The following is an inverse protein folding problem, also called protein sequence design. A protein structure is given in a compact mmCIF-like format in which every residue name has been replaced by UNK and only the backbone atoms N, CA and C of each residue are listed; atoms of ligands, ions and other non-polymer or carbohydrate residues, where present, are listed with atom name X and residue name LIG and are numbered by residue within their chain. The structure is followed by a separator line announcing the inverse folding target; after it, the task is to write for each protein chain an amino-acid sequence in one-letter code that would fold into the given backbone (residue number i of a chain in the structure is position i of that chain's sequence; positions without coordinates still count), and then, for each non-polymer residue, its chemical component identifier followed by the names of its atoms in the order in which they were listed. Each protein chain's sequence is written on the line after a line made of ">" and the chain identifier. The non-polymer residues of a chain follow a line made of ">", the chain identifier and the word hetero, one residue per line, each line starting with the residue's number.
data_IF_743374870143
#
_entry.id   IF_743374870143
#
_cell.length_a   1.000
_cell.length_b   1.000
_cell.length_c   1.000
_cell.angle_alpha   90.00
_cell.angle_beta   90.00
_cell.angle_gamma   90.00
#
_symmetry.space_group_name_H-M   'P 1'
#
loop_
_entity.id
_entity.type
_entity.pdbx_description
1 polymer ?
#
# COMPACT_ATOMS: atom_id res chain seq x y z
N UNK A 1 -22.30 -17.30 -19.16
CA UNK A 1 -20.98 -17.71 -20.07
C UNK A 1 -20.73 -18.45 -20.46
N UNK A 2 -22.23 -19.68 -20.33
CA UNK A 2 -21.95 -21.25 -21.17
C UNK A 2 -23.09 -20.59 -22.27
N UNK A 3 -23.62 -20.11 -22.69
CA UNK A 3 -24.43 -19.63 -23.22
C UNK A 3 -23.73 -18.55 -24.79
N UNK A 4 -22.30 -18.45 -24.50
CA UNK A 4 -21.93 -18.10 -25.79
C UNK A 4 -21.63 -18.97 -26.59
N UNK A 5 -21.45 -20.57 -26.46
CA UNK A 5 -21.07 -21.00 -27.06
C UNK A 5 -22.15 -21.90 -27.91
N UNK A 6 -23.46 -21.52 -27.64
CA UNK A 6 -24.55 -21.66 -28.47
C UNK A 6 -24.93 -20.37 -29.72
N UNK A 7 -24.31 -19.54 -29.85
CA UNK A 7 -24.58 -18.73 -30.60
C UNK A 7 -23.83 -18.83 -32.15
N UNK A 8 -24.81 -18.24 -33.24
CA UNK A 8 -24.12 -18.56 -34.26
C UNK A 8 -22.61 -17.90 -34.94
N UNK A 9 -22.26 -18.70 -35.62
CA UNK A 9 -20.33 -18.20 -35.57
C UNK A 9 -20.13 -16.79 -35.81
N UNK A 10 -20.96 -16.00 -36.85
CA UNK A 10 -20.81 -14.68 -36.90
C UNK A 10 -21.10 -14.15 -35.95
N UNK A 11 -22.07 -13.56 -35.11
CA UNK A 11 -21.75 -13.22 -33.46
C UNK A 11 -21.15 -13.73 -32.41
N UNK A 12 -20.30 -14.75 -32.34
CA UNK A 12 -19.27 -15.01 -31.32
C UNK A 12 -18.06 -14.19 -32.11
N UNK A 13 -17.63 -14.36 -33.61
CA UNK A 13 -16.82 -13.41 -33.40
C UNK A 13 -16.42 -12.08 -33.20
N UNK A 14 -17.60 -11.45 -33.51
CA UNK A 14 -17.88 -9.87 -32.97
C UNK A 14 -17.61 -9.72 -31.45
N UNK A 15 -18.46 -10.79 -30.43
CA UNK A 15 -18.54 -10.46 -29.14
C UNK A 15 -17.16 -10.88 -28.85
N UNK A 16 -16.38 -11.61 -29.44
CA UNK A 16 -14.96 -12.06 -29.09
C UNK A 16 -14.49 -11.04 -29.27
N UNK A 17 -14.15 -10.06 -30.22
CA UNK A 17 -13.33 -8.99 -30.39
C UNK A 17 -13.65 -7.80 -29.48
N UNK A 18 -14.92 -7.51 -29.33
CA UNK A 18 -15.53 -6.65 -28.48
C UNK A 18 -14.66 -6.89 -26.83
N UNK A 19 -14.83 -8.13 -26.24
CA UNK A 19 -14.39 -8.74 -25.37
C UNK A 19 -12.83 -8.39 -25.40
N UNK A 20 -12.35 -9.12 -26.60
CA UNK A 20 -10.80 -9.07 -26.25
C UNK A 20 -10.14 -7.31 -25.78
N UNK A 21 -10.94 -6.33 -27.23
CA UNK A 21 -10.68 -4.99 -26.92
C UNK A 21 -10.97 -4.53 -25.14
N UNK A 22 -11.52 -5.20 -24.81
CA UNK A 22 -12.00 -4.55 -23.53
C UNK A 22 -10.95 -4.89 -22.18
N UNK A 23 -10.72 -6.21 -22.65
CA UNK A 23 -9.29 -6.94 -21.78
C UNK A 23 -8.00 -6.33 -21.89
N UNK A 24 -7.45 -5.74 -23.11
CA UNK A 24 -6.65 -5.14 -23.43
C UNK A 24 -6.42 -3.53 -22.81
N UNK A 25 -7.90 -2.48 -22.95
CA UNK A 25 -8.10 -1.34 -22.20
C UNK A 25 -7.35 -1.84 -20.60
N UNK A 26 -8.76 -2.81 -19.79
CA UNK A 26 -8.21 -3.03 -18.71
C UNK A 26 -6.41 -3.33 -18.19
N UNK A 27 -6.24 -4.28 -19.05
CA UNK A 27 -4.34 -4.29 -19.20
C UNK A 27 -3.77 -2.99 -18.82
N UNK A 28 -3.58 -2.18 -19.95
CA UNK A 28 -2.78 -1.22 -19.92
C UNK A 28 -3.46 -0.31 -19.17
N UNK A 29 -4.90 0.21 -18.50
CA UNK A 29 -4.75 0.77 -17.55
C UNK A 29 -4.53 0.40 -15.79
N UNK A 30 -4.41 -0.89 -16.12
CA UNK A 30 -4.00 -1.94 -14.76
C UNK A 30 -2.01 -1.23 -14.34
N UNK A 31 -1.45 -1.20 -16.07
CA UNK A 31 -0.01 -1.32 -16.17
C UNK A 31 0.33 0.06 -15.58
N UNK A 32 -0.90 0.90 -15.27
CA UNK A 32 -0.19 2.40 -14.59
C UNK A 32 -0.77 2.87 -13.43
N UNK A 33 -1.79 2.22 -12.80
CA UNK A 33 -2.85 2.54 -11.67
C UNK A 33 -2.15 1.61 -10.81
N UNK A 34 -1.64 0.26 -10.95
CA UNK A 34 -0.74 -0.74 -9.93
C UNK A 34 0.44 0.62 -9.63
N UNK A 35 1.53 0.50 -10.24
CA UNK A 35 2.54 1.17 -9.86
C UNK A 35 2.82 2.66 -9.44
N UNK A 36 1.33 3.36 -9.87
CA UNK A 36 0.54 4.98 -9.55
C UNK A 36 0.12 4.61 -7.96
N UNK A 37 -0.19 3.44 -7.68
CA UNK A 37 -1.19 3.20 -6.14
C UNK A 37 0.19 2.83 -5.17
N UNK A 38 1.37 1.99 -5.56
CA UNK A 38 2.65 1.78 -4.99
C UNK A 38 3.40 3.19 -4.90
N UNK A 39 3.11 3.96 -6.01
CA UNK A 39 4.02 5.08 -5.54
C UNK A 39 3.61 5.99 -4.90
N UNK A 40 2.37 6.07 -4.52
CA UNK A 40 1.65 7.25 -3.84
C UNK A 40 1.37 6.34 -2.23
N UNK A 41 1.40 5.75 -2.20
CA UNK A 41 1.44 5.16 -0.50
C UNK A 41 3.02 4.58 -0.44
N UNK A 42 3.77 4.66 -0.94
CA UNK A 42 5.42 4.65 -0.64
C UNK A 42 5.56 6.17 -0.46
N UNK A 43 5.27 7.33 -1.17
CA UNK A 43 5.33 8.23 -0.15
C UNK A 43 4.88 9.09 0.68
N UNK A 44 3.60 8.45 0.76
CA UNK A 44 2.91 8.55 2.48
C UNK A 44 3.17 7.98 3.64
N UNK A 45 3.48 7.25 2.81
CA UNK A 45 4.21 6.02 3.93
C UNK A 45 5.90 7.00 4.26
N UNK A 46 6.14 7.02 3.60
CA UNK A 46 7.99 7.98 4.09
C UNK A 46 7.63 8.88 4.39
N UNK A 47 6.90 9.64 4.01
CA UNK A 47 6.37 11.02 4.66
C UNK A 47 5.48 10.81 6.35
N UNK A 48 4.90 9.88 6.67
CA UNK A 48 4.97 9.50 7.68
C UNK A 48 5.68 9.15 8.91
N UNK A 49 7.09 8.34 7.94
CA UNK A 49 8.11 7.69 9.19
C UNK A 49 8.94 9.01 9.37
N UNK A 50 8.99 10.08 8.47
CA UNK A 50 9.63 10.91 8.84
C UNK A 50 8.92 11.97 9.96
N UNK A 51 8.16 12.09 9.95
CA UNK A 51 6.79 12.75 11.01
C UNK A 51 7.54 11.89 12.51
N UNK A 52 7.15 10.84 12.17
CA UNK A 52 7.30 9.46 13.39
C UNK A 52 8.70 10.37 14.14
N UNK A 53 9.82 10.03 12.95
CA UNK A 53 11.33 10.20 13.37
C UNK A 53 11.16 11.37 14.28
N UNK A 54 10.84 12.94 13.24
CA UNK A 54 11.20 14.02 14.40
C UNK A 54 10.30 14.35 15.16
N UNK A 55 9.04 13.93 15.49
CA UNK A 55 8.29 14.11 16.84
C UNK A 55 8.98 12.98 17.95
N UNK A 56 9.38 12.13 17.63
CA UNK A 56 10.65 11.11 18.33
C UNK A 56 11.84 12.10 19.07
N UNK A 57 12.35 12.25 18.20
CA UNK A 57 13.62 13.06 18.55
C UNK A 57 13.20 14.17 19.11
N UNK A 58 12.31 14.96 19.31
CA UNK A 58 12.21 16.24 19.60
C UNK A 58 11.59 15.77 21.20
N UNK A 59 11.31 14.91 21.31
CA UNK A 59 10.99 13.93 22.71
C UNK A 59 11.91 13.32 23.68
N UNK A 60 12.79 12.75 22.98
CA UNK A 60 14.26 12.50 23.01
C UNK A 60 14.90 13.60 23.30
N UNK A 61 15.54 14.84 22.73
CA UNK A 61 16.10 15.62 23.39
C UNK A 61 15.46 16.50 24.54
N UNK A 62 14.57 16.50 25.16
CA UNK A 62 13.25 17.22 26.15
C UNK A 62 14.03 16.44 27.23
N UNK A 63 13.81 14.69 27.37
CA UNK A 63 14.07 13.84 28.23
C UNK A 63 15.33 14.36 29.38
N UNK A 64 15.05 14.23 30.58
CA UNK A 64 15.79 14.57 31.74
C UNK A 64 17.19 13.56 31.56
N UNK A 65 18.19 13.98 31.98
CA UNK A 65 19.83 13.12 31.91
C UNK A 65 19.38 11.69 32.52
N UNK A 66 18.82 11.87 33.77
CA UNK A 66 18.39 11.04 34.75
C UNK A 66 17.67 9.62 34.11
N UNK A 67 16.99 9.73 33.03
CA UNK A 67 16.47 8.89 32.60
C UNK A 67 16.86 8.09 31.58
N UNK A 68 17.75 8.25 30.95
CA UNK A 68 18.92 8.13 30.35
C UNK A 68 20.40 6.81 31.22
N UNK A 69 20.33 7.20 32.15
CA UNK A 69 20.83 6.25 33.17
C UNK A 69 20.38 4.57 33.64
N UNK A 70 19.16 4.41 32.95
CA UNK A 70 18.25 2.88 32.70
C UNK A 70 18.82 2.71 31.53
N UNK A 71 19.85 1.64 31.79
CA UNK A 71 19.91 0.60 30.70
C UNK A 71 18.85 -0.05 29.01
N UNK A 72 17.88 0.09 29.86
CA UNK A 72 16.60 -0.03 28.89
C UNK A 72 16.20 1.23 28.25
N UNK A 73 16.74 2.82 28.54
CA UNK A 73 16.60 3.70 28.20
C UNK A 73 17.48 4.53 27.54
N UNK A 74 18.81 3.70 27.59
CA UNK A 74 20.13 4.16 26.38
C UNK A 74 19.84 4.51 24.97
N UNK A 75 20.40 5.55 24.40
CA UNK A 75 20.37 6.26 23.45
C UNK A 75 20.42 4.68 22.74
N UNK A 76 21.09 4.32 22.45
CA UNK A 76 21.22 3.51 21.29
C UNK A 76 20.30 2.12 21.44
N UNK A 77 19.79 1.94 23.05
CA UNK A 77 18.64 1.04 22.96
C UNK A 77 17.09 1.80 21.91
N UNK A 78 16.96 2.81 22.38
CA UNK A 78 15.93 3.93 22.47
C UNK A 78 15.87 4.11 20.61
N UNK A 79 17.20 4.16 19.51
CA UNK A 79 17.37 4.55 18.63
C UNK A 79 16.88 3.32 17.34
N UNK A 80 17.29 2.33 18.03
CA UNK A 80 16.86 0.70 18.06
C UNK A 80 15.19 0.58 17.29
N UNK A 81 14.77 0.90 18.81
CA UNK A 81 13.45 0.54 18.89
C UNK A 81 12.35 1.43 18.03
N UNK A 82 12.99 2.50 18.07
CA UNK A 82 12.55 3.72 17.20
C UNK A 82 12.79 2.90 15.66
N UNK A 83 13.75 2.44 15.55
CA UNK A 83 14.03 2.36 13.84
C UNK A 83 13.35 1.15 13.36
N UNK A 84 13.31 0.64 14.75
CA UNK A 84 12.24 -0.66 14.49
C UNK A 84 10.39 -0.47 14.39
N UNK A 85 9.93 0.52 15.38
CA UNK A 85 8.81 0.85 15.07
C UNK A 85 8.29 1.85 13.70
N UNK A 86 9.49 2.59 13.34
CA UNK A 86 9.13 3.26 11.84
C UNK A 86 9.26 2.35 10.72
N UNK A 87 10.23 1.22 10.90
CA UNK A 87 9.92 0.12 9.82
C UNK A 87 8.84 -0.14 9.94
N UNK A 88 7.97 -0.99 10.99
CA UNK A 88 6.99 -1.47 11.33
C UNK A 88 5.65 -0.51 10.44
N UNK A 89 5.69 0.25 10.85
CA UNK A 89 4.67 1.43 10.69
C UNK A 89 4.82 1.54 8.88
N UNK A 90 6.50 1.67 8.40
CA UNK A 90 6.47 1.62 6.97
C UNK A 90 5.85 0.11 6.18
N UNK A 91 6.13 -0.67 6.78
CA UNK A 91 5.45 -1.70 6.35
C UNK A 91 3.97 -2.09 6.23
N UNK A 92 3.42 -1.29 7.28
CA UNK A 92 1.66 -1.30 7.66
C UNK A 92 0.94 -0.51 6.88
N UNK A 93 1.92 0.85 6.56
CA UNK A 93 1.38 1.86 5.74
C UNK A 93 0.95 1.50 4.29
N UNK A 94 2.62 1.16 3.90
CA UNK A 94 2.76 0.29 2.27
C UNK A 94 2.02 -0.41 2.34
N UNK A 95 2.04 -1.80 2.60
CA UNK A 95 1.65 -3.06 2.62
C UNK A 95 0.06 -3.05 2.79
N UNK A 96 -0.41 -2.93 4.13
CA UNK A 96 -1.69 -3.09 4.76
C UNK A 96 -2.99 -2.49 4.22
N UNK A 97 -2.32 -1.01 4.06
CA UNK A 97 -3.87 -0.13 4.01
C UNK A 97 -3.43 -0.19 2.44
N UNK A 98 -2.81 -0.72 1.36
CA UNK A 98 -2.85 -0.94 0.16
C UNK A 98 -3.55 -1.93 -0.49
N UNK A 99 -3.77 -2.84 0.46
CA UNK A 99 -4.25 -4.03 0.75
C UNK A 99 -5.67 -3.56 0.58
N UNK A 100 -5.76 -3.11 2.30
CA UNK A 100 -7.47 -3.11 2.84
C UNK A 100 -8.07 -2.25 1.61
N UNK A 101 -7.22 -0.59 0.70
CA UNK A 101 -8.36 -0.21 -0.12
C UNK A 101 -8.47 -0.92 -1.01
N UNK A 102 -7.57 -1.89 -1.86
CA UNK A 102 -7.79 -3.19 -2.59
C UNK A 102 -8.63 -3.85 -2.40
N UNK A 103 -8.95 -4.70 -1.35
CA UNK A 103 -10.10 -5.38 -0.69
C UNK A 103 -11.44 -4.49 -0.55
N UNK A 104 -11.38 -3.27 0.13
CA UNK A 104 -12.71 -2.94 -0.27
C UNK A 104 -13.32 -2.27 -1.39
N UNK A 105 -12.40 -1.63 -2.67
CA UNK A 105 -12.50 -1.86 -3.68
C UNK A 105 -13.34 -2.80 -4.53
N UNK A 106 -12.78 -3.81 -4.31
CA UNK A 106 -12.98 -5.54 -4.65
C UNK A 106 -14.63 -5.87 -4.06
N UNK A 107 -14.68 -5.20 -3.12
CA UNK A 107 -16.08 -6.02 -2.03
C UNK A 107 -17.43 -4.72 -2.46
N UNK A 108 -17.05 -3.56 -2.91
CA UNK A 108 -17.63 -2.65 -3.67
C UNK A 108 -18.13 -3.18 -5.09
N UNK A 109 -17.17 -3.57 -5.95
CA UNK A 109 -16.95 -3.71 -7.26
C UNK A 109 -17.74 -5.40 -7.22
N UNK A 110 -17.87 -5.87 -6.79
CA UNK A 110 -18.60 -7.30 -6.36
C UNK A 110 -19.74 -7.46 -5.98
N UNK A 111 -20.47 -6.41 -5.22
CA UNK A 111 -21.48 -6.28 -4.46
C UNK A 111 -22.74 -5.85 -5.76
#
# INVERSE_FOLDING_TARGET
>A
MISIFYKPAHELRHDSKVWAIVFEAVAVASLLIIPCRFYFFGVAGGKLIQRIRKVCFEKVVHMNVSWFDEAEHSSGSLGARLSTDAASVRALVGDALGLLVQNISSVIAGL
#
